data_IF_789161138258
#
_entry.id   IF_789161138258
#
_cell.length_a   1.000
_cell.length_b   1.000
_cell.length_c   1.000
_cell.angle_alpha   90.00
_cell.angle_beta   90.00
_cell.angle_gamma   90.00
#
_symmetry.space_group_name_H-M   'P 1'
#
loop_
_entity.id
_entity.type
_entity.pdbx_description
1 polymer ?
2 non-polymer ?
3 non-polymer ?
4 non-polymer ?
5 water ?
#
# COMPACT_ATOMS: atom_id res chain seq x y z
N UNK A 11 1.99 -10.92 -23.92
CA UNK A 11 2.41 -12.30 -23.73
C UNK A 11 3.93 -12.42 -23.79
N UNK A 12 4.56 -11.46 -24.45
CA UNK A 12 6.02 -11.40 -24.48
C UNK A 12 6.60 -10.81 -23.20
N UNK A 13 5.83 -10.00 -22.48
CA UNK A 13 6.25 -9.53 -21.17
C UNK A 13 6.07 -10.60 -20.11
N UNK A 14 5.00 -11.39 -20.19
CA UNK A 14 4.84 -12.52 -19.29
C UNK A 14 5.95 -13.55 -19.48
N UNK A 15 6.43 -13.72 -20.72
CA UNK A 15 7.45 -14.75 -20.94
C UNK A 15 8.77 -14.38 -20.29
N UNK A 16 9.18 -13.11 -20.38
CA UNK A 16 10.43 -12.71 -19.76
C UNK A 16 10.30 -12.64 -18.24
N UNK A 17 9.10 -12.36 -17.73
CA UNK A 17 8.91 -12.28 -16.28
C UNK A 17 8.87 -13.67 -15.66
N UNK A 18 8.13 -14.60 -16.29
CA UNK A 18 7.99 -15.94 -15.72
C UNK A 18 9.28 -16.73 -15.77
N UNK A 19 10.19 -16.41 -16.68
CA UNK A 19 11.45 -17.14 -16.83
C UNK A 19 12.60 -16.53 -16.05
N UNK A 20 12.44 -15.31 -15.53
CA UNK A 20 13.53 -14.65 -14.84
C UNK A 20 13.72 -15.22 -13.44
N UNK A 21 14.89 -14.95 -12.88
CA UNK A 21 15.21 -15.33 -11.50
C UNK A 21 14.83 -14.17 -10.59
N UNK A 22 14.27 -14.51 -9.42
CA UNK A 22 13.81 -13.52 -8.46
C UNK A 22 14.94 -13.29 -7.46
N UNK A 23 15.58 -12.11 -7.46
CA UNK A 23 16.64 -11.85 -6.48
C UNK A 23 16.11 -11.84 -5.06
N UNK A 24 17.03 -11.92 -4.11
CA UNK A 24 16.67 -11.95 -2.70
C UNK A 24 15.99 -10.65 -2.28
N UNK A 25 15.37 -10.68 -1.10
CA UNK A 25 14.75 -9.47 -0.57
C UNK A 25 15.80 -8.42 -0.22
N UNK A 26 16.96 -8.86 0.28
CA UNK A 26 18.04 -7.93 0.59
C UNK A 26 18.64 -7.33 -0.67
N UNK A 27 18.69 -8.10 -1.76
CA UNK A 27 19.20 -7.58 -3.02
C UNK A 27 18.28 -6.51 -3.59
N UNK A 28 16.96 -6.69 -3.41
CA UNK A 28 15.98 -5.76 -3.95
C UNK A 28 15.66 -4.60 -3.00
N UNK A 29 16.20 -4.62 -1.78
CA UNK A 29 16.05 -3.52 -0.81
C UNK A 29 14.59 -3.28 -0.43
N UNK A 30 13.74 -4.32 -0.55
CA UNK A 30 12.31 -4.14 -0.27
C UNK A 30 11.99 -4.22 1.22
N UNK A 31 12.97 -4.50 2.07
CA UNK A 31 12.75 -4.50 3.51
C UNK A 31 13.00 -3.14 4.15
N UNK A 32 13.79 -2.29 3.50
CA UNK A 32 14.04 -0.95 4.03
C UNK A 32 12.79 -0.09 3.95
N UNK A 33 12.51 0.65 5.03
CA UNK A 33 11.45 1.64 4.99
C UNK A 33 11.74 2.76 4.02
N UNK A 34 13.02 2.98 3.69
CA UNK A 34 13.43 4.03 2.78
C UNK A 34 13.53 3.56 1.34
N UNK A 35 12.87 2.44 1.01
CA UNK A 35 12.94 1.90 -0.35
C UNK A 35 12.37 2.91 -1.34
N UNK A 36 13.02 2.99 -2.50
CA UNK A 36 12.55 3.81 -3.61
C UNK A 36 12.58 3.00 -4.89
N UNK A 37 11.60 3.23 -5.75
CA UNK A 37 11.43 2.47 -6.99
C UNK A 37 11.92 3.22 -8.22
N UNK A 38 12.58 4.36 -8.03
CA UNK A 38 12.82 5.27 -9.16
C UNK A 38 13.67 4.63 -10.24
N UNK A 39 14.79 4.01 -9.86
CA UNK A 39 15.73 3.45 -10.82
C UNK A 39 15.27 2.11 -11.39
N UNK A 40 14.05 1.66 -11.07
CA UNK A 40 13.61 0.31 -11.40
C UNK A 40 12.76 0.31 -12.66
N UNK A 41 12.89 -0.74 -13.45
CA UNK A 41 12.01 -0.97 -14.59
C UNK A 41 10.63 -1.41 -14.11
N UNK A 42 9.71 -1.57 -15.06
CA UNK A 42 8.43 -2.18 -14.73
C UNK A 42 8.60 -3.65 -14.39
N UNK A 43 9.49 -4.34 -15.11
CA UNK A 43 9.75 -5.75 -14.83
C UNK A 43 10.46 -5.94 -13.49
N UNK A 44 11.31 -4.99 -13.10
CA UNK A 44 12.01 -5.11 -11.83
C UNK A 44 11.04 -4.98 -10.66
N UNK A 45 10.03 -4.11 -10.80
CA UNK A 45 9.02 -4.00 -9.75
C UNK A 45 8.16 -5.25 -9.68
N UNK A 46 7.93 -5.90 -10.82
CA UNK A 46 7.18 -7.16 -10.81
C UNK A 46 7.94 -8.26 -10.10
N UNK A 47 9.27 -8.29 -10.24
CA UNK A 47 10.06 -9.28 -9.54
C UNK A 47 10.11 -8.98 -8.04
N UNK A 48 10.15 -7.70 -7.68
CA UNK A 48 10.07 -7.34 -6.27
C UNK A 48 8.74 -7.78 -5.67
N UNK A 49 7.66 -7.69 -6.45
CA UNK A 49 6.36 -8.12 -5.97
C UNK A 49 6.31 -9.63 -5.79
N UNK A 50 6.96 -10.38 -6.68
CA UNK A 50 7.06 -11.83 -6.50
C UNK A 50 7.81 -12.16 -5.22
N UNK A 51 8.89 -11.43 -4.95
CA UNK A 51 9.67 -11.67 -3.74
C UNK A 51 8.84 -11.41 -2.49
N UNK A 52 7.97 -10.39 -2.54
CA UNK A 52 7.12 -10.09 -1.39
C UNK A 52 6.13 -11.22 -1.13
N UNK A 53 5.53 -11.77 -2.20
CA UNK A 53 4.68 -12.94 -2.04
C UNK A 53 5.48 -14.15 -1.56
N UNK A 54 6.74 -14.26 -2.01
CA UNK A 54 7.55 -15.43 -1.69
C UNK A 54 8.04 -15.39 -0.24
N UNK A 55 8.64 -14.28 0.18
CA UNK A 55 9.21 -14.21 1.52
C UNK A 55 8.16 -14.14 2.61
N UNK A 56 6.91 -13.83 2.27
CA UNK A 56 5.80 -13.90 3.20
C UNK A 56 5.16 -15.28 3.25
N UNK A 57 5.76 -16.26 2.56
CA UNK A 57 5.30 -17.65 2.51
C UNK A 57 3.89 -17.77 1.92
N UNK A 58 3.42 -16.74 1.22
CA UNK A 58 2.09 -16.80 0.61
C UNK A 58 2.07 -17.77 -0.56
N UNK A 59 3.17 -17.84 -1.32
CA UNK A 59 3.25 -18.78 -2.42
C UNK A 59 3.24 -20.22 -1.89
N UNK A 60 3.92 -20.46 -0.77
CA UNK A 60 4.01 -21.81 -0.23
C UNK A 60 2.73 -22.21 0.47
N UNK A 61 2.22 -21.37 1.38
CA UNK A 61 1.09 -21.75 2.22
C UNK A 61 -0.22 -21.81 1.45
N UNK A 62 -0.29 -21.23 0.26
CA UNK A 62 -1.52 -21.21 -0.53
C UNK A 62 -1.34 -21.80 -1.92
N UNK A 63 -0.19 -22.41 -2.20
CA UNK A 63 0.02 -23.21 -3.41
C UNK A 63 -0.24 -22.40 -4.68
N UNK A 64 0.40 -21.24 -4.77
CA UNK A 64 0.31 -20.43 -5.99
C UNK A 64 1.28 -20.96 -7.03
N UNK A 65 0.76 -21.22 -8.23
CA UNK A 65 1.62 -21.61 -9.34
C UNK A 65 2.28 -20.38 -9.93
N UNK A 66 3.54 -20.53 -10.34
CA UNK A 66 4.38 -19.38 -10.67
C UNK A 66 3.80 -18.56 -11.81
N UNK A 67 3.37 -19.22 -12.88
CA UNK A 67 2.86 -18.49 -14.04
C UNK A 67 1.54 -17.80 -13.78
N UNK A 68 0.78 -18.25 -12.78
CA UNK A 68 -0.47 -17.57 -12.43
C UNK A 68 -0.18 -16.30 -11.65
N UNK A 69 0.77 -16.36 -10.70
CA UNK A 69 1.15 -15.15 -9.97
C UNK A 69 1.78 -14.12 -10.90
N UNK A 70 2.62 -14.57 -11.83
CA UNK A 70 3.21 -13.64 -12.80
C UNK A 70 2.12 -12.98 -13.64
N UNK A 71 1.13 -13.75 -14.09
CA UNK A 71 0.06 -13.19 -14.90
C UNK A 71 -0.81 -12.24 -14.08
N UNK A 72 -1.06 -12.58 -12.82
CA UNK A 72 -1.88 -11.71 -11.97
C UNK A 72 -1.17 -10.40 -11.68
N UNK A 73 0.10 -10.48 -11.25
CA UNK A 73 0.89 -9.27 -11.04
C UNK A 73 0.89 -8.42 -12.30
N UNK A 74 1.03 -9.05 -13.45
CA UNK A 74 1.03 -8.29 -14.69
C UNK A 74 -0.33 -7.69 -14.98
N UNK A 75 -1.40 -8.46 -14.80
CA UNK A 75 -2.75 -7.93 -15.03
C UNK A 75 -3.02 -6.71 -14.14
N UNK A 76 -2.46 -6.69 -12.93
CA UNK A 76 -2.71 -5.58 -12.02
C UNK A 76 -2.01 -4.32 -12.49
N UNK A 77 -0.74 -4.44 -12.91
CA UNK A 77 0.01 -3.25 -13.32
C UNK A 77 -0.52 -2.67 -14.64
N UNK A 78 -1.12 -3.50 -15.50
CA UNK A 78 -1.68 -2.96 -16.74
C UNK A 78 -2.99 -2.23 -16.50
N UNK A 79 -3.71 -2.55 -15.43
CA UNK A 79 -4.97 -1.87 -15.11
C UNK A 79 -4.74 -0.59 -14.31
N UNK A 80 -3.50 -0.14 -14.19
CA UNK A 80 -3.16 1.20 -13.74
C UNK A 80 -2.80 2.04 -14.95
N UNK A 81 -3.10 3.33 -14.87
CA UNK A 81 -2.98 4.23 -16.03
C UNK A 81 -1.68 5.02 -15.93
N UNK A 82 -0.82 4.84 -16.94
CA UNK A 82 0.46 5.54 -16.98
C UNK A 82 0.28 7.05 -17.07
N UNK A 83 -0.78 7.50 -17.73
CA UNK A 83 -1.02 8.91 -17.96
C UNK A 83 -1.47 9.67 -16.71
N UNK A 84 -1.56 8.99 -15.57
CA UNK A 84 -1.87 9.63 -14.29
C UNK A 84 -0.57 9.80 -13.52
N UNK A 85 -0.35 11.00 -12.98
CA UNK A 85 0.96 11.35 -12.45
C UNK A 85 1.32 10.52 -11.23
N UNK A 86 0.43 10.46 -10.24
CA UNK A 86 0.72 9.78 -8.98
C UNK A 86 -0.03 8.48 -8.80
N UNK A 87 -1.35 8.50 -8.92
CA UNK A 87 -2.17 7.30 -8.68
C UNK A 87 -2.01 6.34 -9.85
N UNK A 88 -0.87 5.65 -9.87
CA UNK A 88 -0.55 4.70 -10.93
C UNK A 88 0.05 3.46 -10.29
N UNK A 89 0.65 2.60 -11.12
CA UNK A 89 1.16 1.33 -10.63
C UNK A 89 2.30 1.52 -9.64
N UNK A 90 3.16 2.52 -9.87
CA UNK A 90 4.29 2.74 -8.98
C UNK A 90 3.83 3.12 -7.58
N UNK A 91 2.70 3.83 -7.47
CA UNK A 91 2.16 4.13 -6.15
C UNK A 91 1.64 2.86 -5.47
N UNK A 92 0.94 2.00 -6.23
CA UNK A 92 0.44 0.76 -5.67
C UNK A 92 1.59 -0.17 -5.30
N UNK A 93 2.64 -0.20 -6.14
CA UNK A 93 3.79 -1.04 -5.84
C UNK A 93 4.50 -0.56 -4.57
N UNK A 94 4.62 0.76 -4.40
CA UNK A 94 5.26 1.29 -3.20
C UNK A 94 4.40 1.07 -1.97
N UNK A 95 3.07 1.14 -2.12
CA UNK A 95 2.19 0.88 -0.99
C UNK A 95 2.34 -0.55 -0.49
N UNK A 96 2.43 -1.51 -1.41
CA UNK A 96 2.62 -2.89 -1.00
C UNK A 96 4.02 -3.13 -0.44
N UNK A 97 5.02 -2.39 -0.93
CA UNK A 97 6.37 -2.56 -0.42
C UNK A 97 6.46 -2.13 1.04
N UNK A 98 5.85 -1.00 1.39
CA UNK A 98 5.85 -0.56 2.78
C UNK A 98 5.05 -1.52 3.66
N UNK A 99 3.99 -2.11 3.12
CA UNK A 99 3.29 -3.18 3.83
C UNK A 99 4.23 -4.36 4.10
N UNK A 100 5.04 -4.72 3.11
CA UNK A 100 6.03 -5.76 3.30
C UNK A 100 7.08 -5.33 4.33
N UNK A 101 7.52 -4.08 4.26
CA UNK A 101 8.52 -3.59 5.21
C UNK A 101 7.93 -3.49 6.62
N UNK A 102 6.67 -3.09 6.73
CA UNK A 102 6.03 -3.01 8.04
C UNK A 102 5.81 -4.39 8.64
N UNK A 103 5.62 -5.41 7.80
CA UNK A 103 5.48 -6.77 8.31
C UNK A 103 6.81 -7.36 8.73
N UNK A 104 7.86 -7.13 7.94
CA UNK A 104 9.17 -7.69 8.24
C UNK A 104 9.94 -6.79 9.22
N UNK A 105 10.41 -5.64 8.74
CA UNK A 105 11.20 -4.75 9.58
C UNK A 105 10.40 -4.22 10.76
N UNK A 106 9.10 -4.02 10.59
CA UNK A 106 8.25 -3.58 11.67
C UNK A 106 7.73 -4.67 12.57
N UNK A 107 8.01 -5.94 12.25
CA UNK A 107 7.63 -7.09 13.05
C UNK A 107 6.12 -7.20 13.23
N UNK A 108 5.34 -6.55 12.37
CA UNK A 108 3.89 -6.67 12.44
C UNK A 108 3.43 -8.05 11.97
N UNK A 109 4.27 -8.78 11.24
CA UNK A 109 3.88 -10.06 10.67
C UNK A 109 3.40 -11.04 11.73
N UNK A 110 4.00 -11.01 12.93
CA UNK A 110 3.64 -11.96 13.96
C UNK A 110 2.32 -11.63 14.63
N UNK A 111 1.82 -10.41 14.47
CA UNK A 111 0.54 -10.02 15.06
C UNK A 111 -0.66 -10.41 14.21
N UNK A 112 -0.44 -10.91 12.99
CA UNK A 112 -1.52 -11.19 12.06
C UNK A 112 -1.49 -12.65 11.62
N UNK A 113 -2.60 -13.08 11.04
CA UNK A 113 -2.71 -14.42 10.47
C UNK A 113 -2.26 -14.41 9.02
N UNK A 114 -2.05 -15.61 8.48
CA UNK A 114 -1.62 -15.73 7.08
C UNK A 114 -2.67 -15.16 6.14
N UNK A 115 -3.96 -15.41 6.41
CA UNK A 115 -5.01 -14.89 5.56
C UNK A 115 -5.10 -13.37 5.62
N UNK A 116 -4.82 -12.79 6.78
CA UNK A 116 -4.79 -11.33 6.88
C UNK A 116 -3.61 -10.75 6.11
N UNK A 117 -2.44 -11.38 6.23
CA UNK A 117 -1.26 -10.93 5.47
C UNK A 117 -1.51 -11.10 3.98
N UNK A 118 -2.09 -12.23 3.57
CA UNK A 118 -2.40 -12.46 2.17
C UNK A 118 -3.33 -11.39 1.63
N UNK A 119 -4.33 -11.00 2.41
CA UNK A 119 -5.29 -10.00 1.96
C UNK A 119 -4.68 -8.60 1.94
N UNK A 120 -3.82 -8.29 2.92
CA UNK A 120 -3.23 -6.96 3.00
C UNK A 120 -2.32 -6.69 1.81
N UNK A 121 -1.54 -7.70 1.39
CA UNK A 121 -0.65 -7.50 0.26
C UNK A 121 -1.43 -7.35 -1.05
N UNK A 122 -2.47 -8.17 -1.23
CA UNK A 122 -3.28 -8.06 -2.44
C UNK A 122 -4.02 -6.73 -2.47
N UNK A 123 -4.52 -6.28 -1.32
CA UNK A 123 -5.26 -5.02 -1.28
C UNK A 123 -4.35 -3.84 -1.54
N UNK A 124 -3.12 -3.86 -0.99
CA UNK A 124 -2.19 -2.76 -1.20
C UNK A 124 -1.86 -2.60 -2.67
N UNK A 125 -1.68 -3.71 -3.39
CA UNK A 125 -1.39 -3.65 -4.82
C UNK A 125 -2.60 -3.23 -5.64
N UNK A 126 -3.81 -3.41 -5.11
CA UNK A 126 -5.03 -3.22 -5.89
C UNK A 126 -5.87 -2.05 -5.42
N UNK A 127 -5.46 -1.34 -4.37
CA UNK A 127 -6.34 -0.36 -3.72
C UNK A 127 -6.67 0.85 -4.58
N UNK A 128 -6.01 1.03 -5.72
CA UNK A 128 -6.26 2.21 -6.56
C UNK A 128 -6.37 1.83 -8.03
N UNK A 129 -6.80 0.60 -8.31
CA UNK A 129 -6.88 0.13 -9.69
C UNK A 129 -7.82 1.01 -10.50
N UNK A 130 -7.42 1.25 -11.76
CA UNK A 130 -8.21 2.04 -12.72
C UNK A 130 -8.45 3.46 -12.23
N UNK A 131 -7.48 4.04 -11.54
CA UNK A 131 -7.55 5.44 -11.13
C UNK A 131 -7.21 6.34 -12.30
N UNK A 132 -8.00 7.40 -12.49
CA UNK A 132 -7.84 8.30 -13.62
C UNK A 132 -7.42 9.70 -13.20
N UNK A 133 -6.95 9.88 -11.98
CA UNK A 133 -6.60 11.20 -11.51
C UNK A 133 -7.70 11.81 -10.66
N UNK A 134 -7.29 12.63 -9.69
CA UNK A 134 -8.23 13.22 -8.75
C UNK A 134 -9.15 14.23 -9.42
N UNK A 135 -8.72 14.84 -10.53
CA UNK A 135 -9.53 15.81 -11.24
C UNK A 135 -10.23 15.23 -12.46
N UNK A 136 -10.27 13.90 -12.57
CA UNK A 136 -10.95 13.19 -13.65
C UNK A 136 -11.90 12.16 -13.09
N UNK A 137 -12.63 12.52 -12.04
CA UNK A 137 -13.50 11.60 -11.32
C UNK A 137 -14.97 11.72 -11.73
N UNK A 138 -15.27 12.51 -12.76
CA UNK A 138 -16.67 12.70 -13.16
C UNK A 138 -17.28 11.42 -13.73
N UNK A 139 -16.46 10.60 -14.41
CA UNK A 139 -16.97 9.36 -14.98
C UNK A 139 -17.47 8.40 -13.92
N UNK A 140 -17.08 8.61 -12.66
CA UNK A 140 -17.48 7.78 -11.54
C UNK A 140 -17.03 6.33 -11.73
N UNK A 152 -19.62 8.01 0.06
CA UNK A 152 -19.73 6.62 0.47
C UNK A 152 -18.65 5.77 -0.21
N UNK A 153 -17.55 6.42 -0.61
CA UNK A 153 -16.39 5.77 -1.22
C UNK A 153 -16.78 5.05 -2.52
N UNK A 154 -17.01 5.86 -3.56
CA UNK A 154 -17.33 5.32 -4.87
C UNK A 154 -16.07 4.80 -5.55
N UNK A 155 -14.99 5.58 -5.51
CA UNK A 155 -13.75 5.15 -6.15
C UNK A 155 -13.21 3.88 -5.53
N UNK A 156 -13.25 3.78 -4.19
CA UNK A 156 -12.73 2.59 -3.52
C UNK A 156 -13.55 1.36 -3.88
N UNK A 157 -14.86 1.51 -4.03
CA UNK A 157 -15.69 0.39 -4.49
C UNK A 157 -15.33 0.01 -5.92
N UNK A 158 -15.02 0.99 -6.76
CA UNK A 158 -14.57 0.69 -8.11
C UNK A 158 -13.21 0.01 -8.11
N UNK A 159 -12.34 0.40 -7.18
CA UNK A 159 -11.02 -0.22 -7.09
C UNK A 159 -11.12 -1.69 -6.71
N UNK A 160 -12.01 -2.03 -5.77
CA UNK A 160 -12.18 -3.42 -5.40
C UNK A 160 -12.85 -4.22 -6.51
N UNK A 161 -13.80 -3.60 -7.22
CA UNK A 161 -14.41 -4.27 -8.36
C UNK A 161 -13.36 -4.67 -9.39
N UNK A 162 -12.40 -3.79 -9.65
CA UNK A 162 -11.30 -4.13 -10.55
C UNK A 162 -10.41 -5.20 -9.94
N UNK A 163 -10.20 -5.15 -8.63
CA UNK A 163 -9.37 -6.17 -7.97
C UNK A 163 -10.03 -7.54 -8.04
N UNK A 164 -11.33 -7.61 -7.78
CA UNK A 164 -12.03 -8.89 -7.84
C UNK A 164 -12.10 -9.41 -9.28
N UNK A 165 -12.24 -8.50 -10.24
CA UNK A 165 -12.29 -8.92 -11.64
C UNK A 165 -10.97 -9.55 -12.07
N UNK A 166 -9.85 -8.98 -11.64
CA UNK A 166 -8.55 -9.55 -11.98
C UNK A 166 -8.34 -10.87 -11.24
N UNK A 167 -8.79 -10.95 -9.99
CA UNK A 167 -8.65 -12.18 -9.22
C UNK A 167 -9.43 -13.33 -9.84
N UNK A 168 -10.50 -13.02 -10.56
CA UNK A 168 -11.33 -14.04 -11.20
C UNK A 168 -10.99 -14.25 -12.67
N UNK A 169 -10.09 -13.45 -13.23
CA UNK A 169 -9.72 -13.60 -14.62
C UNK A 169 -9.06 -14.96 -14.84
N UNK A 170 -9.31 -15.62 -15.96
CA UNK A 170 -8.66 -16.92 -16.21
C UNK A 170 -7.15 -16.77 -16.31
N UNK A 171 -6.44 -17.67 -15.65
CA UNK A 171 -4.99 -17.61 -15.58
C UNK A 171 -4.43 -16.70 -14.51
N UNK A 172 -5.28 -15.96 -13.79
CA UNK A 172 -4.84 -15.01 -12.78
C UNK A 172 -5.36 -15.34 -11.39
N UNK A 173 -5.87 -16.56 -11.18
CA UNK A 173 -6.50 -16.94 -9.92
C UNK A 173 -5.44 -17.39 -8.93
N UNK A 174 -4.79 -16.41 -8.30
CA UNK A 174 -3.79 -16.73 -7.29
C UNK A 174 -4.41 -17.23 -5.99
N UNK A 175 -5.73 -17.16 -5.85
CA UNK A 175 -6.42 -17.64 -4.66
C UNK A 175 -7.12 -18.97 -4.91
N UNK A 176 -6.81 -19.65 -6.01
CA UNK A 176 -7.49 -20.91 -6.32
C UNK A 176 -7.16 -22.01 -5.31
N UNK A 177 -6.00 -21.92 -4.67
CA UNK A 177 -5.59 -22.91 -3.69
C UNK A 177 -6.22 -22.76 -2.32
N UNK A 178 -7.07 -21.77 -2.13
CA UNK A 178 -7.76 -21.57 -0.86
C UNK A 178 -9.09 -22.31 -0.85
N UNK A 179 -9.47 -22.77 0.33
CA UNK A 179 -10.81 -23.32 0.50
C UNK A 179 -11.86 -22.22 0.35
N UNK A 180 -13.10 -22.64 0.13
CA UNK A 180 -14.18 -21.67 0.01
C UNK A 180 -14.36 -20.89 1.31
N UNK A 181 -14.00 -21.50 2.44
CA UNK A 181 -14.03 -20.78 3.71
C UNK A 181 -12.93 -19.72 3.76
N UNK A 182 -11.70 -20.09 3.41
CA UNK A 182 -10.61 -19.12 3.39
C UNK A 182 -10.81 -18.08 2.29
N UNK A 183 -11.41 -18.48 1.16
CA UNK A 183 -11.53 -17.57 0.03
C UNK A 183 -12.41 -16.37 0.36
N UNK A 184 -13.50 -16.58 1.12
CA UNK A 184 -14.39 -15.47 1.43
C UNK A 184 -13.87 -14.62 2.59
N UNK A 185 -13.26 -15.26 3.60
CA UNK A 185 -12.59 -14.50 4.64
C UNK A 185 -11.54 -13.57 4.04
N UNK A 186 -10.78 -14.07 3.05
CA UNK A 186 -9.80 -13.24 2.38
C UNK A 186 -10.48 -12.14 1.56
N UNK A 187 -11.56 -12.47 0.86
CA UNK A 187 -12.22 -11.47 0.02
C UNK A 187 -12.80 -10.32 0.84
N UNK A 188 -13.34 -10.63 2.01
CA UNK A 188 -13.94 -9.57 2.83
C UNK A 188 -12.87 -8.71 3.51
N UNK A 189 -11.71 -9.29 3.83
CA UNK A 189 -10.62 -8.47 4.35
C UNK A 189 -10.04 -7.59 3.25
N UNK A 190 -9.93 -8.13 2.03
CA UNK A 190 -9.45 -7.34 0.90
C UNK A 190 -10.35 -6.14 0.67
N UNK A 191 -11.67 -6.36 0.71
CA UNK A 191 -12.62 -5.27 0.45
C UNK A 191 -12.54 -4.20 1.52
N UNK A 192 -12.49 -4.60 2.78
CA UNK A 192 -12.41 -3.62 3.87
C UNK A 192 -11.09 -2.87 3.84
N UNK A 193 -9.99 -3.55 3.47
CA UNK A 193 -8.70 -2.88 3.40
C UNK A 193 -8.67 -1.84 2.29
N UNK A 194 -9.28 -2.15 1.14
CA UNK A 194 -9.31 -1.20 0.04
C UNK A 194 -10.21 -0.02 0.38
N UNK A 195 -11.38 -0.29 0.97
CA UNK A 195 -12.29 0.78 1.37
C UNK A 195 -11.66 1.69 2.42
N UNK A 196 -10.78 1.13 3.26
CA UNK A 196 -10.14 1.92 4.30
C UNK A 196 -9.23 3.01 3.72
N UNK A 197 -8.77 2.85 2.48
CA UNK A 197 -7.91 3.85 1.85
C UNK A 197 -8.66 5.13 1.51
N UNK A 198 -9.98 5.16 1.70
CA UNK A 198 -10.72 6.42 1.63
C UNK A 198 -10.40 7.24 2.87
N UNK A 199 -9.75 8.39 2.68
CA UNK A 199 -9.36 9.21 3.82
C UNK A 199 -10.58 9.66 4.63
N UNK A 200 -11.74 9.74 4.00
CA UNK A 200 -12.97 10.02 4.74
C UNK A 200 -13.22 8.97 5.81
N UNK A 201 -13.10 7.69 5.44
CA UNK A 201 -13.27 6.63 6.42
C UNK A 201 -12.18 6.67 7.49
N UNK A 202 -10.95 7.02 7.09
CA UNK A 202 -9.87 7.14 8.06
C UNK A 202 -10.16 8.25 9.06
N UNK A 203 -10.70 9.38 8.58
CA UNK A 203 -10.97 10.50 9.47
C UNK A 203 -12.05 10.14 10.49
N UNK A 204 -13.07 9.40 10.06
CA UNK A 204 -14.18 9.06 10.94
C UNK A 204 -13.83 7.94 11.93
N UNK A 205 -12.79 7.15 11.65
CA UNK A 205 -12.43 6.02 12.50
C UNK A 205 -11.12 6.21 13.26
N UNK A 206 -10.29 7.19 12.88
CA UNK A 206 -9.02 7.37 13.56
C UNK A 206 -9.21 7.87 14.99
N UNK A 207 -10.29 8.60 15.26
CA UNK A 207 -10.55 9.06 16.62
C UNK A 207 -10.70 7.91 17.60
N UNK A 208 -11.45 6.88 17.19
CA UNK A 208 -11.54 5.68 18.03
C UNK A 208 -10.16 5.04 18.19
N UNK A 209 -9.42 4.90 17.08
CA UNK A 209 -8.11 4.23 17.13
C UNK A 209 -7.18 4.91 18.13
N UNK A 210 -7.15 6.25 18.12
CA UNK A 210 -6.26 6.96 19.04
C UNK A 210 -6.76 6.87 20.48
N UNK A 211 -8.07 7.00 20.69
CA UNK A 211 -8.62 7.04 22.04
C UNK A 211 -8.43 5.73 22.81
N UNK A 212 -8.21 4.60 22.12
CA UNK A 212 -7.88 3.36 22.82
C UNK A 212 -6.38 3.20 23.01
N UNK A 213 -5.58 3.80 22.13
CA UNK A 213 -4.14 3.88 22.36
C UNK A 213 -3.85 4.68 23.63
N UNK A 214 -4.59 5.78 23.83
CA UNK A 214 -4.35 6.65 24.96
C UNK A 214 -4.68 5.99 26.30
N UNK A 215 -5.42 4.87 26.30
CA UNK A 215 -5.81 4.22 27.53
C UNK A 215 -5.17 2.85 27.70
N UNK A 216 -4.26 2.46 26.80
CA UNK A 216 -3.61 1.16 26.82
C UNK A 216 -4.62 0.01 26.81
N UNK A 217 -5.84 0.30 26.37
CA UNK A 217 -6.90 -0.67 26.18
C UNK A 217 -6.75 -1.46 24.89
N UNK A 218 -5.76 -1.14 24.07
CA UNK A 218 -5.66 -1.69 22.72
C UNK A 218 -5.40 -3.18 22.75
N UNK A 219 -6.30 -3.95 22.12
CA UNK A 219 -6.30 -5.41 22.22
C UNK A 219 -6.66 -6.01 20.86
N UNK A 220 -5.69 -6.64 20.20
CA UNK A 220 -5.91 -7.13 18.86
C UNK A 220 -6.68 -8.45 18.80
N UNK A 221 -6.92 -9.10 19.94
CA UNK A 221 -7.76 -10.29 19.94
C UNK A 221 -9.22 -9.98 19.69
N UNK A 222 -9.64 -8.74 19.93
CA UNK A 222 -10.98 -8.29 19.59
C UNK A 222 -11.10 -8.17 18.07
N UNK A 223 -12.10 -8.81 17.45
CA UNK A 223 -12.23 -8.72 15.97
C UNK A 223 -12.50 -7.32 15.46
N UNK A 224 -13.28 -6.53 16.21
CA UNK A 224 -13.50 -5.14 15.82
C UNK A 224 -12.20 -4.34 15.91
N UNK A 225 -11.37 -4.65 16.90
CA UNK A 225 -10.07 -3.99 17.05
C UNK A 225 -9.13 -4.32 15.89
N UNK A 226 -9.10 -5.59 15.49
CA UNK A 226 -8.17 -6.03 14.45
C UNK A 226 -8.51 -5.40 13.12
N UNK A 227 -9.81 -5.36 12.79
CA UNK A 227 -10.24 -4.71 11.55
C UNK A 227 -9.89 -3.23 11.55
N UNK A 228 -10.02 -2.56 12.70
CA UNK A 228 -9.65 -1.16 12.79
C UNK A 228 -8.15 -0.97 12.59
N UNK A 229 -7.34 -1.89 13.12
CA UNK A 229 -5.90 -1.78 12.95
C UNK A 229 -5.49 -2.03 11.50
N UNK A 230 -6.12 -3.02 10.84
CA UNK A 230 -5.85 -3.26 9.44
C UNK A 230 -6.22 -2.04 8.59
N UNK A 231 -7.29 -1.36 8.97
CA UNK A 231 -7.70 -0.15 8.25
C UNK A 231 -6.66 0.95 8.40
N UNK A 232 -6.16 1.17 9.61
CA UNK A 232 -5.14 2.19 9.82
C UNK A 232 -3.81 1.80 9.20
N UNK A 233 -3.51 0.50 9.17
CA UNK A 233 -2.25 0.04 8.57
C UNK A 233 -2.22 0.30 7.08
N UNK A 234 -3.36 0.14 6.40
CA UNK A 234 -3.40 0.40 4.97
C UNK A 234 -3.25 1.88 4.66
N UNK A 235 -3.84 2.74 5.49
CA UNK A 235 -3.65 4.19 5.32
C UNK A 235 -2.20 4.58 5.55
N UNK A 236 -1.52 3.91 6.49
CA UNK A 236 -0.14 4.23 6.80
C UNK A 236 0.77 4.00 5.60
N UNK A 237 0.60 2.86 4.92
CA UNK A 237 1.39 2.57 3.73
C UNK A 237 0.89 3.31 2.51
N UNK A 238 -0.42 3.60 2.45
CA UNK A 238 -0.97 4.38 1.34
C UNK A 238 -0.31 5.75 1.25
N UNK A 239 -0.07 6.39 2.40
CA UNK A 239 0.55 7.70 2.46
C UNK A 239 2.03 7.62 2.84
N UNK A 240 2.64 6.45 2.72
CA UNK A 240 4.00 6.24 3.18
C UNK A 240 5.04 7.06 2.40
N UNK A 241 4.66 7.64 1.26
CA UNK A 241 5.59 8.51 0.54
C UNK A 241 5.96 9.75 1.33
N UNK A 242 5.12 10.14 2.29
CA UNK A 242 5.41 11.27 3.15
C UNK A 242 6.53 10.98 4.15
N UNK A 243 6.91 9.71 4.31
CA UNK A 243 7.94 9.30 5.25
C UNK A 243 9.27 9.03 4.59
N UNK A 244 9.34 9.11 3.26
CA UNK A 244 10.56 8.77 2.54
C UNK A 244 11.66 9.80 2.81
N UNK A 245 12.93 9.45 2.51
CA UNK A 245 14.01 10.44 2.60
C UNK A 245 13.71 11.69 1.77
N UNK A 246 14.34 12.81 2.15
CA UNK A 246 13.98 14.10 1.58
C UNK A 246 14.09 14.16 0.06
N UNK A 247 15.17 13.69 -0.58
CA UNK A 247 15.19 13.74 -2.06
C UNK A 247 14.10 12.90 -2.70
N UNK A 248 13.67 11.82 -2.06
CA UNK A 248 12.61 10.99 -2.62
C UNK A 248 11.25 11.65 -2.42
N UNK A 249 10.96 12.12 -1.21
CA UNK A 249 9.69 12.76 -0.94
C UNK A 249 9.51 14.02 -1.77
N UNK A 250 10.61 14.75 -2.00
CA UNK A 250 10.54 15.94 -2.84
C UNK A 250 10.04 15.62 -4.23
N UNK A 251 10.49 14.49 -4.80
CA UNK A 251 10.07 14.12 -6.14
C UNK A 251 8.64 13.59 -6.16
N UNK A 252 8.26 12.82 -5.15
CA UNK A 252 6.90 12.27 -5.11
C UNK A 252 5.88 13.38 -4.90
N UNK A 253 6.20 14.36 -4.05
CA UNK A 253 5.33 15.51 -3.89
C UNK A 253 5.15 16.27 -5.20
N UNK A 254 6.18 16.27 -6.05
CA UNK A 254 6.04 16.85 -7.38
C UNK A 254 5.06 16.06 -8.23
N UNK A 255 5.07 14.72 -8.10
CA UNK A 255 4.11 13.90 -8.82
C UNK A 255 2.69 14.14 -8.32
N UNK A 256 2.52 14.27 -7.00
CA UNK A 256 1.20 14.56 -6.44
C UNK A 256 0.70 15.91 -6.95
N UNK A 257 1.53 16.94 -6.85
CA UNK A 257 1.12 18.27 -7.29
C UNK A 257 0.82 18.30 -8.78
N UNK A 258 1.47 17.45 -9.58
CA UNK A 258 1.20 17.42 -11.01
C UNK A 258 -0.20 16.89 -11.31
N UNK A 259 -0.66 15.91 -10.53
CA UNK A 259 -1.97 15.31 -10.77
C UNK A 259 -3.09 16.22 -10.29
N UNK A 260 -2.89 16.92 -9.17
CA UNK A 260 -3.92 17.78 -8.60
C UNK A 260 -3.97 19.15 -9.26
N UNK A 261 -2.95 19.52 -10.04
CA UNK A 261 -2.93 20.80 -10.73
C UNK A 261 -3.07 20.62 -12.23
N UNK A 262 -2.11 19.97 -12.89
CA UNK A 262 -1.99 19.97 -14.34
C UNK A 262 -2.99 19.07 -15.04
N UNK A 263 -3.86 18.37 -14.32
CA UNK A 263 -4.83 17.44 -14.93
C UNK A 263 -4.09 16.34 -15.68
N UNK A 264 -2.95 15.91 -15.16
CA UNK A 264 -2.12 14.90 -15.81
C UNK A 264 -1.23 14.12 -14.87
N UNK A 285 5.61 25.45 -5.90
CA UNK A 285 4.31 26.07 -6.16
C UNK A 285 3.27 25.61 -5.15
N UNK A 286 3.15 26.39 -4.06
CA UNK A 286 2.21 26.12 -2.96
C UNK A 286 2.49 24.81 -2.23
N UNK A 287 3.41 24.00 -2.77
CA UNK A 287 3.57 22.64 -2.27
C UNK A 287 4.04 22.59 -0.81
N UNK A 288 5.06 23.34 -0.40
CA UNK A 288 5.52 23.20 1.01
C UNK A 288 4.42 23.42 2.03
N UNK A 289 3.62 24.49 1.87
CA UNK A 289 2.53 24.75 2.80
C UNK A 289 1.54 23.59 2.83
N UNK A 290 1.23 23.01 1.66
CA UNK A 290 0.24 21.94 1.60
C UNK A 290 0.78 20.62 2.14
N UNK A 291 2.09 20.41 2.10
CA UNK A 291 2.65 19.19 2.68
C UNK A 291 2.67 19.27 4.20
N UNK A 292 2.95 20.45 4.75
CA UNK A 292 2.96 20.61 6.21
C UNK A 292 1.55 20.42 6.77
N UNK A 293 0.55 21.00 6.09
CA UNK A 293 -0.82 20.82 6.56
C UNK A 293 -1.29 19.38 6.45
N UNK A 294 -0.93 18.70 5.37
CA UNK A 294 -1.26 17.28 5.23
C UNK A 294 -0.56 16.43 6.29
N UNK A 295 0.67 16.81 6.67
CA UNK A 295 1.38 16.08 7.71
C UNK A 295 0.75 16.34 9.07
N UNK A 296 0.35 17.59 9.33
CA UNK A 296 -0.24 17.92 10.63
C UNK A 296 -1.61 17.27 10.81
N UNK A 297 -2.44 17.29 9.76
CA UNK A 297 -3.83 16.89 9.92
C UNK A 297 -4.03 15.38 9.83
N UNK A 298 -3.15 14.66 9.12
CA UNK A 298 -3.39 13.28 8.73
C UNK A 298 -2.30 12.35 9.26
N UNK A 299 -1.03 12.62 8.94
CA UNK A 299 0.00 11.60 9.02
C UNK A 299 0.68 11.50 10.39
N UNK A 300 0.93 12.63 11.06
CA UNK A 300 1.74 12.61 12.27
C UNK A 300 1.15 11.69 13.33
N UNK A 301 -0.13 11.88 13.66
CA UNK A 301 -0.76 11.04 14.67
C UNK A 301 -0.84 9.59 14.24
N UNK A 302 -1.08 9.35 12.95
CA UNK A 302 -1.21 7.99 12.44
C UNK A 302 0.09 7.21 12.64
N UNK A 303 1.21 7.78 12.19
CA UNK A 303 2.49 7.10 12.38
C UNK A 303 2.91 7.08 13.83
N UNK A 304 2.46 8.06 14.62
CA UNK A 304 2.69 8.02 16.06
C UNK A 304 1.97 6.83 16.69
N UNK A 305 0.71 6.61 16.29
CA UNK A 305 -0.04 5.48 16.83
C UNK A 305 0.51 4.15 16.33
N UNK A 306 1.07 4.12 15.12
CA UNK A 306 1.62 2.86 14.60
C UNK A 306 2.85 2.42 15.37
N UNK A 307 3.67 3.38 15.81
CA UNK A 307 4.87 3.03 16.57
C UNK A 307 4.54 2.62 17.98
N UNK A 308 3.45 3.14 18.56
CA UNK A 308 3.01 2.65 19.85
C UNK A 308 2.61 1.18 19.77
N UNK A 309 2.00 0.78 18.65
CA UNK A 309 1.61 -0.62 18.48
C UNK A 309 2.85 -1.49 18.28
N UNK A 310 3.77 -1.06 17.42
CA UNK A 310 5.03 -1.76 17.18
C UNK A 310 6.14 -0.73 17.09
N UNK A 311 7.05 -0.73 18.06
CA UNK A 311 8.08 0.30 18.16
C UNK A 311 9.03 0.30 16.97
N UNK A 312 9.11 -0.80 16.22
CA UNK A 312 10.07 -0.92 15.13
C UNK A 312 9.60 -0.26 13.83
N UNK A 313 8.37 0.26 13.79
CA UNK A 313 7.93 1.11 12.70
C UNK A 313 8.20 2.58 12.98
N UNK A 314 9.05 2.87 13.96
CA UNK A 314 9.47 4.26 14.20
C UNK A 314 10.09 4.94 12.99
N UNK A 315 10.88 4.27 12.12
CA UNK A 315 11.42 4.97 10.94
C UNK A 315 10.36 5.63 10.07
N UNK A 316 9.12 5.16 10.13
CA UNK A 316 8.04 5.84 9.41
C UNK A 316 7.69 7.17 10.05
N UNK A 317 7.51 7.17 11.37
CA UNK A 317 7.26 8.43 12.08
C UNK A 317 8.47 9.36 12.02
N UNK A 318 9.68 8.79 12.14
CA UNK A 318 10.88 9.61 12.09
C UNK A 318 11.05 10.25 10.72
N UNK A 319 10.82 9.49 9.64
CA UNK A 319 10.96 10.04 8.31
C UNK A 319 9.93 11.10 7.99
N UNK A 320 8.73 10.97 8.55
CA UNK A 320 7.69 11.97 8.32
C UNK A 320 7.95 13.25 9.08
N UNK A 321 8.57 13.15 10.26
CA UNK A 321 8.95 14.36 11.00
C UNK A 321 10.04 15.13 10.27
N UNK A 322 11.02 14.41 9.72
CA UNK A 322 12.10 15.06 8.99
C UNK A 322 11.57 15.78 7.75
N UNK A 323 10.57 15.20 7.08
CA UNK A 323 9.99 15.85 5.92
C UNK A 323 9.18 17.08 6.30
N UNK A 324 8.51 17.05 7.46
CA UNK A 324 7.80 18.24 7.93
C UNK A 324 8.78 19.36 8.25
N UNK A 325 9.96 19.02 8.77
CA UNK A 325 10.98 20.01 9.04
C UNK A 325 11.47 20.68 7.75
N UNK A 326 11.70 19.90 6.69
CA UNK A 326 12.22 20.49 5.47
C UNK A 326 11.15 21.25 4.70
N UNK A 327 9.92 20.76 4.71
CA UNK A 327 8.82 21.46 4.04
C UNK A 327 8.50 22.77 4.74
N UNK A 328 8.58 22.79 6.07
CA UNK A 328 8.30 24.02 6.82
C UNK A 328 9.35 25.08 6.54
N UNK A 329 10.62 24.67 6.41
CA UNK A 329 11.67 25.64 6.14
C UNK A 329 11.48 26.31 4.79
N UNK A 330 11.06 25.55 3.78
CA UNK A 330 10.79 26.15 2.47
C UNK A 330 9.50 26.96 2.49
N UNK A 331 8.53 26.58 3.32
CA UNK A 331 7.31 27.36 3.44
C UNK A 331 7.59 28.77 3.94
N UNK A 332 8.64 28.93 4.76
CA UNK A 332 9.08 30.24 5.23
C UNK A 332 10.01 30.93 4.24
N UNK A 333 10.06 30.45 3.00
CA UNK A 333 10.90 31.03 1.95
C UNK A 333 12.38 31.04 2.36
#
# INVERSE_FOLDING_TARGET
>A
SYHASAAEEETRELQSLAAAVVPSAQTLKITDFSFSDFELSDLETALCTIRMFTDLNLVQNFQMKHEVLCRWILSVKKNYRKNVAYHNWRHAFNTAQCMFAALKAGKIQNKLTDLEILALLIAALSHDLDHRGVNNSYIQRSEHPLAQLYCHSIMEHHHFDQCLMILNSPGNQILSGLSIEEYKTTLKIIKQAILATDLALYIKRRGEFFELIRKNQFNLEDPHQKELFLAMLMTACDLSAITKPWPIQQRIAELVATEFFDQGDRERKELNIEPTDLMNREKKNKIPSMQVGFIDAICLQLYEALTHVSEDCFPLLDGCRKNRQKWQALAEQQEKMLINGESGQAKRN
#
